data_IF_802306993020
#
_entry.id   IF_802306993020
#
_cell.length_a   1.000
_cell.length_b   1.000
_cell.length_c   1.000
_cell.angle_alpha   90.00
_cell.angle_beta   90.00
_cell.angle_gamma   90.00
#
_symmetry.space_group_name_H-M   'P 1'
#
loop_
_entity.id
_entity.type
_entity.pdbx_description
1 polymer ?
#
# COMPACT_ATOMS: atom_id res chain seq x y z
N UNK A 1 -0.79 0.24 15.02
CA UNK A 1 -0.36 -0.04 13.15
C UNK A 1 0.59 -1.36 13.15
N UNK A 2 -0.10 -2.57 12.25
CA UNK A 2 0.62 -3.36 11.74
C UNK A 2 0.98 -3.40 10.30
N UNK A 3 2.30 -3.08 10.37
CA UNK A 3 2.91 -2.73 9.03
C UNK A 3 3.22 -4.17 8.38
N UNK A 4 3.21 -3.89 6.79
CA UNK A 4 3.61 -5.40 6.16
C UNK A 4 4.74 -4.38 5.23
N UNK A 5 6.03 -4.62 5.05
CA UNK A 5 6.92 -4.28 4.13
C UNK A 5 7.62 -5.46 3.46
N UNK A 6 7.74 -5.31 2.35
CA UNK A 6 8.25 -6.19 1.00
C UNK A 6 8.78 -5.19 0.42
N UNK A 7 10.49 -5.97 -0.24
CA UNK A 7 11.02 -5.28 -1.01
C UNK A 7 10.80 -5.40 -2.67
N UNK A 8 9.75 -6.18 -2.88
CA UNK A 8 9.48 -6.56 -4.56
C UNK A 8 9.68 -5.13 -5.17
N UNK A 9 10.10 -5.22 -6.41
CA UNK A 9 10.31 -4.50 -7.22
C UNK A 9 9.25 -5.33 -8.67
N UNK A 10 8.68 -4.45 -9.42
CA UNK A 10 7.95 -5.10 -10.49
C UNK A 10 8.26 -4.72 -11.49
N UNK A 11 8.37 -5.35 -12.56
CA UNK A 11 8.78 -4.77 -14.06
C UNK A 11 7.59 -4.11 -14.82
N UNK A 12 6.37 -4.07 -14.16
CA UNK A 12 5.07 -3.56 -15.14
C UNK A 12 4.07 -3.58 -13.89
N UNK A 13 3.00 -1.97 -14.39
CA UNK A 13 2.08 -1.96 -13.73
C UNK A 13 0.87 -3.27 -13.29
N UNK A 14 0.96 -4.12 -14.05
CA UNK A 14 -0.09 -5.19 -14.35
C UNK A 14 0.22 -6.48 -13.57
N UNK A 15 2.01 -6.37 -12.77
CA UNK A 15 2.05 -7.10 -11.92
C UNK A 15 1.97 -6.76 -10.57
N UNK A 16 2.32 -5.38 -10.59
CA UNK A 16 1.97 -4.51 -9.23
C UNK A 16 0.25 -4.66 -8.69
N UNK A 17 -0.35 -4.50 -9.76
CA UNK A 17 -1.81 -4.33 -9.39
C UNK A 17 -2.59 -5.77 -9.01
N UNK A 18 -2.13 -6.62 -9.59
CA UNK A 18 -2.28 -8.15 -8.92
C UNK A 18 -1.89 -8.32 -7.71
N UNK A 19 -0.57 -7.77 -7.21
CA UNK A 19 0.15 -7.73 -5.87
C UNK A 19 -0.98 -6.51 -5.20
N UNK A 20 -1.36 -5.36 -5.61
CA UNK A 20 -1.78 -4.39 -4.72
C UNK A 20 -3.65 -4.75 -4.38
N UNK A 21 -3.96 -5.62 -5.15
CA UNK A 21 -5.49 -6.46 -4.87
C UNK A 21 -5.10 -6.90 -3.37
N UNK A 22 -4.28 -7.98 -3.82
CA UNK A 22 -3.89 -8.95 -2.44
C UNK A 22 -3.60 -8.34 -1.19
N UNK A 23 -2.95 -7.27 -1.12
CA UNK A 23 -2.36 -6.29 -0.01
C UNK A 23 -3.74 -5.48 0.48
N UNK A 24 -4.47 -4.96 -0.68
CA UNK A 24 -5.59 -4.25 0.01
C UNK A 24 -7.11 -5.27 0.65
N UNK A 25 -7.35 -6.53 0.46
CA UNK A 25 -7.95 -7.46 1.04
C UNK A 25 -7.24 -7.78 2.33
N UNK A 26 -5.72 -7.67 2.62
CA UNK A 26 -4.59 -7.78 4.06
C UNK A 26 -5.28 -6.86 4.50
N UNK A 27 -5.75 -5.50 3.97
CA UNK A 27 -5.73 -4.65 4.69
C UNK A 27 -7.18 -4.52 5.05
N UNK A 28 -8.55 -4.67 4.69
CA UNK A 28 -9.83 -4.62 4.64
C UNK A 28 -10.23 -5.88 5.78
N UNK A 29 -9.27 -6.82 5.55
CA UNK A 29 -9.39 -7.72 6.48
C UNK A 29 -8.85 -7.96 7.65
N UNK A 30 -8.44 -6.71 7.76
CA UNK A 30 -7.49 -5.93 8.99
C UNK A 30 -6.81 -7.22 9.80
N UNK A 31 -5.77 -7.83 8.89
CA UNK A 31 -4.78 -8.43 8.88
C UNK A 31 -3.29 -7.67 9.17
N UNK A 32 -3.59 -6.24 7.90
CA UNK A 32 -2.60 -5.45 8.26
C UNK A 32 -2.80 -4.50 8.52
N UNK A 33 -2.79 -3.02 9.12
CA UNK A 33 -2.85 -2.02 9.09
C UNK A 33 -2.71 -0.62 7.92
N UNK A 34 -1.50 -1.20 7.35
CA UNK A 34 -0.84 -0.53 6.49
C UNK A 34 0.41 -1.42 5.54
N UNK A 35 0.84 -0.72 4.20
CA UNK A 35 1.85 -1.37 3.37
C UNK A 35 3.19 -0.68 2.81
N UNK A 36 4.23 -0.92 3.04
CA UNK A 36 5.56 -0.31 2.90
C UNK A 36 6.22 -0.97 1.74
N UNK A 37 6.61 0.03 0.75
CA UNK A 37 7.28 -0.83 -0.71
C UNK A 37 8.01 0.20 -1.15
N UNK A 38 9.26 -0.07 -1.64
CA UNK A 38 10.03 0.77 -2.84
C UNK A 38 9.11 0.95 -4.25
N UNK A 39 7.99 0.05 -4.37
CA UNK A 39 7.41 0.04 -5.96
C UNK A 39 6.52 0.87 -5.50
N UNK A 40 6.95 2.27 -6.70
CA UNK A 40 5.63 2.94 -6.27
C UNK A 40 4.56 2.97 -7.34
N UNK A 41 4.03 1.61 -7.90
CA UNK A 41 3.23 1.39 -8.81
C UNK A 41 2.33 0.25 -8.14
N UNK A 42 2.97 -0.02 -7.12
CA UNK A 42 2.09 -0.94 -5.76
C UNK A 42 1.46 -0.03 -5.06
N UNK A 43 2.33 1.06 -4.51
CA UNK A 43 1.81 2.12 -3.85
C UNK A 43 0.42 3.02 -4.39
N UNK A 44 0.84 3.29 -5.65
CA UNK A 44 -0.62 3.77 -6.86
C UNK A 44 -1.76 2.94 -6.77
N UNK A 45 -1.51 1.43 -6.81
CA UNK A 45 -2.71 0.47 -7.29
C UNK A 45 -3.26 0.13 -5.82
N UNK A 46 -2.41 0.13 -4.98
CA UNK A 46 -3.40 -0.16 -3.80
C UNK A 46 -4.20 1.57 -3.35
N UNK A 47 -3.42 2.53 -3.25
CA UNK A 47 -4.09 3.27 -2.68
C UNK A 47 -5.43 3.84 -3.83
N UNK A 48 -5.56 3.07 -4.86
CA UNK A 48 -6.27 3.24 -5.59
C UNK A 48 -8.01 2.28 -5.28
N UNK A 49 -7.09 0.94 -4.93
CA UNK A 49 -8.25 -0.17 -4.46
C UNK A 49 -8.90 0.47 -2.98
N UNK A 50 -8.03 0.61 -1.76
CA UNK A 50 -8.26 0.99 -0.98
C UNK A 50 -9.59 2.06 -1.40
N UNK A 51 -9.63 3.06 -1.61
CA UNK A 51 -10.24 4.54 -1.48
C UNK A 51 -11.22 3.66 -2.39
N UNK A 52 -11.48 3.12 -3.12
CA UNK A 52 -13.19 2.59 -3.81
C UNK A 52 -13.89 2.04 -2.44
N UNK A 53 -13.53 2.02 -1.47
CA UNK A 53 -14.05 1.41 -0.03
C UNK A 53 -14.51 2.67 0.15
N UNK A 54 -16.19 3.44 0.58
CA UNK A 54 -16.18 4.83 1.16
C UNK A 54 -16.12 5.06 2.13
N UNK A 55 -16.15 4.15 3.23
CA UNK A 55 -15.79 4.30 4.74
C UNK A 55 -14.04 4.65 5.03
N UNK A 56 -13.33 4.34 3.54
CA UNK A 56 -12.02 4.31 3.95
C UNK A 56 -11.29 5.24 4.19
N UNK A 57 -10.71 6.02 4.62
CA UNK A 57 -9.57 7.38 5.00
C UNK A 57 -8.34 7.11 4.53
N UNK A 58 -8.06 6.83 3.34
CA UNK A 58 -6.72 6.34 2.62
C UNK A 58 -5.38 7.51 2.86
N UNK A 59 -3.83 7.38 3.60
CA UNK A 59 -3.10 7.96 3.60
C UNK A 59 -2.01 7.40 3.02
N UNK A 60 -1.65 8.31 2.45
CA UNK A 60 -0.23 7.88 1.60
C UNK A 60 1.33 9.03 2.20
N UNK A 61 2.58 8.38 2.03
CA UNK A 61 3.54 9.02 2.55
C UNK A 61 4.31 8.41 2.05
N UNK A 62 5.79 9.23 1.49
CA UNK A 62 7.03 8.92 1.28
C UNK A 62 7.67 9.09 1.98
N UNK A 63 8.63 8.53 2.15
CA UNK A 63 10.02 8.33 3.21
C UNK A 63 11.03 7.89 2.10
N UNK A 64 12.06 9.02 2.53
CA UNK A 64 13.69 9.01 2.03
C UNK A 64 14.47 7.80 2.85
N UNK A 65 14.56 6.43 2.20
CA UNK A 65 15.55 5.79 2.97
C UNK A 65 17.03 5.13 2.10
N UNK A 66 18.04 5.98 2.45
CA UNK A 66 19.18 6.10 1.49
C UNK A 66 18.79 7.07 0.18
N UNK A 67 19.02 6.11 -0.99
CA UNK A 67 19.27 6.66 -2.21
C UNK A 67 18.32 6.35 -3.27
N UNK A 68 16.97 5.64 -1.91
CA UNK A 68 15.94 4.98 -2.71
C UNK A 68 14.71 5.75 -1.66
N UNK A 69 13.25 5.78 -1.98
CA UNK A 69 12.18 6.22 -1.50
C UNK A 69 11.43 4.94 -1.46
N UNK A 70 10.94 4.94 -0.31
CA UNK A 70 9.17 3.64 -0.08
C UNK A 70 8.13 4.46 0.15
N UNK A 71 7.19 4.00 -0.35
CA UNK A 71 6.02 4.37 -0.51
C UNK A 71 5.34 4.00 0.71
N UNK A 72 4.35 3.85 1.51
CA UNK A 72 3.34 4.05 2.84
C UNK A 72 2.51 4.35 2.00
N UNK A 73 1.32 2.96 2.37
CA UNK A 73 -0.03 3.54 2.07
C UNK A 73 -1.04 2.64 2.87
N UNK A 74 -1.98 3.80 3.55
CA UNK A 74 -2.71 2.77 4.90
C UNK A 74 -4.23 3.66 4.97
N UNK A 75 -4.95 2.63 5.59
CA UNK A 75 -6.32 3.31 5.89
C UNK A 75 -6.01 3.74 7.21
N UNK A 76 -6.66 4.97 7.82
CA UNK A 76 -6.45 5.98 8.54
C UNK A 76 -8.04 5.10 9.58
N UNK A 77 -7.35 4.40 11.24
CA UNK A 77 -8.30 3.46 11.71
C UNK A 77 -9.23 5.02 12.76
N UNK A 78 -10.42 5.17 12.67
CA UNK A 78 -10.67 6.17 13.13
C UNK A 78 -11.03 5.67 14.93
N UNK A 79 -10.38 6.62 15.44
CA UNK A 79 -10.57 6.06 16.83
C UNK A 79 -12.22 6.34 17.74
#
# INVERSE_FOLDING_TARGET
>A
MRWKEETILFETFREADVWADSIANEIHGRTIDGYCTPDYKIACALAFYLAQVPISRVRTREIPFDEIIYYQVWIETSQ
#
